data_IF_270581621101
#
_entry.id   IF_270581621101
#
_cell.length_a   1.000
_cell.length_b   1.000
_cell.length_c   1.000
_cell.angle_alpha   90.00
_cell.angle_beta   90.00
_cell.angle_gamma   90.00
#
_symmetry.space_group_name_H-M   'P 1'
#
loop_
_entity.id
_entity.type
_entity.pdbx_description
1 polymer ?
#
# COMPACT_ATOMS: atom_id res chain seq x y z
N UNK A 1 9.30 -46.87 31.48
CA UNK A 1 9.18 -47.62 29.72
C UNK A 1 7.91 -47.27 29.28
N UNK A 2 7.52 -46.73 27.77
CA UNK A 2 6.63 -46.32 27.44
C UNK A 2 5.79 -45.60 27.49
N UNK A 3 6.02 -44.21 27.60
CA UNK A 3 5.00 -43.36 27.28
C UNK A 3 5.62 -41.56 26.95
N UNK A 4 6.53 -41.46 26.10
CA UNK A 4 7.11 -40.20 25.40
C UNK A 4 7.28 -41.09 24.11
N UNK A 5 7.19 -39.71 23.15
CA UNK A 5 7.24 -40.03 21.83
C UNK A 5 5.65 -40.39 21.08
N UNK A 6 5.22 -39.26 21.47
CA UNK A 6 4.51 -39.00 19.78
C UNK A 6 3.34 -37.42 20.22
N UNK A 7 4.14 -36.63 20.17
CA UNK A 7 2.89 -34.99 20.51
C UNK A 7 4.33 -33.98 19.73
N UNK A 8 5.37 -34.30 18.87
CA UNK A 8 6.29 -33.37 18.60
C UNK A 8 6.08 -33.55 16.70
N UNK A 9 5.03 -33.65 16.41
CA UNK A 9 4.70 -33.13 14.84
C UNK A 9 3.54 -32.62 14.42
N UNK A 10 3.67 -31.29 14.00
CA UNK A 10 2.46 -30.46 13.46
C UNK A 10 2.84 -28.93 14.13
N UNK A 11 4.01 -28.28 13.79
CA UNK A 11 4.40 -27.02 13.86
C UNK A 11 5.16 -26.22 13.31
N UNK A 12 4.79 -26.17 11.53
CA UNK A 12 5.91 -26.13 10.54
C UNK A 12 4.92 -26.15 9.44
N UNK A 13 3.65 -25.28 9.23
CA UNK A 13 3.16 -24.73 8.01
C UNK A 13 2.32 -23.42 8.40
N UNK A 14 2.79 -22.49 8.65
CA UNK A 14 2.54 -20.91 8.36
C UNK A 14 3.58 -20.18 8.77
N UNK A 15 4.11 -20.74 7.88
CA UNK A 15 5.29 -18.60 7.08
C UNK A 15 3.91 -18.53 6.59
N UNK A 16 3.45 -17.34 6.65
CA UNK A 16 2.62 -16.28 5.65
C UNK A 16 4.02 -15.88 5.17
N UNK A 17 4.36 -15.65 4.12
CA UNK A 17 5.60 -15.24 3.51
C UNK A 17 4.47 -14.05 2.90
N UNK A 18 4.74 -12.96 4.26
CA UNK A 18 4.85 -11.42 4.12
C UNK A 18 5.59 -11.40 2.89
N UNK A 19 5.29 -10.86 1.84
CA UNK A 19 6.43 -10.68 1.15
C UNK A 19 6.96 -9.04 1.32
N UNK A 20 7.83 -9.15 2.18
CA UNK A 20 8.56 -7.77 2.50
C UNK A 20 9.20 -7.22 1.51
N UNK A 21 7.91 -6.27 1.20
CA UNK A 21 8.38 -4.96 0.32
C UNK A 21 9.72 -3.99 0.31
N UNK A 22 10.71 -4.10 -0.05
CA UNK A 22 11.90 -3.79 0.26
C UNK A 22 11.37 -2.06 0.58
N UNK A 23 9.97 -1.52 -0.16
CA UNK A 23 9.77 0.18 -0.37
C UNK A 23 8.61 -0.30 1.02
N UNK A 24 8.64 0.90 1.90
CA UNK A 24 8.05 1.23 2.88
C UNK A 24 6.59 1.37 2.33
N UNK A 25 5.33 1.20 3.55
CA UNK A 25 4.24 1.46 3.03
C UNK A 25 3.66 2.33 4.38
N UNK A 26 3.58 3.29 4.23
CA UNK A 26 2.40 4.41 5.44
C UNK A 26 1.19 4.55 4.44
N UNK A 27 0.12 3.74 5.23
CA UNK A 27 -1.37 3.85 4.56
C UNK A 27 -1.87 4.91 5.85
N UNK A 28 -2.48 5.77 5.61
CA UNK A 28 -3.65 7.11 6.66
C UNK A 28 -4.99 6.27 5.73
N UNK A 29 -5.59 6.10 6.60
CA UNK A 29 -7.34 5.70 6.23
C UNK A 29 -8.64 6.15 7.30
N UNK A 30 -9.35 6.90 6.90
CA UNK A 30 -10.76 7.15 7.52
C UNK A 30 -11.78 5.94 7.27
N UNK A 31 -11.76 5.27 5.87
CA UNK A 31 -12.79 4.22 5.21
C UNK A 31 -12.71 3.02 6.52
N UNK A 32 -13.42 3.21 7.22
CA UNK A 32 -14.06 2.29 8.77
C UNK A 32 -14.64 1.14 7.76
N UNK A 33 -15.32 1.17 6.90
CA UNK A 33 -15.83 -0.14 5.60
C UNK A 33 -14.55 -0.68 5.16
N UNK A 34 -13.66 -0.53 4.88
CA UNK A 34 -12.75 -0.68 3.91
C UNK A 34 -11.91 -1.28 4.73
N UNK A 35 -11.16 -2.56 5.73
CA UNK A 35 -9.93 -2.97 6.07
C UNK A 35 -8.85 -2.60 5.85
N UNK A 36 -8.13 -1.50 6.71
CA UNK A 36 -6.73 -1.72 5.71
C UNK A 36 -5.23 -2.64 5.49
N UNK A 37 -5.90 -3.88 6.11
CA UNK A 37 -5.37 -4.52 5.76
C UNK A 37 -5.26 -4.63 3.83
N UNK A 38 -6.10 -4.64 3.27
CA UNK A 38 -7.39 -5.44 1.86
C UNK A 38 -6.54 -3.89 1.42
N UNK A 39 -6.64 -2.53 1.56
CA UNK A 39 -5.90 -1.42 1.04
C UNK A 39 -4.60 -1.91 0.88
N UNK A 40 -3.90 -1.98 1.92
CA UNK A 40 -2.21 -2.37 2.08
C UNK A 40 -1.82 -3.48 1.28
N UNK A 41 -2.79 -4.71 0.63
CA UNK A 41 -2.39 -5.86 -0.13
C UNK A 41 -3.03 -5.51 -1.59
N UNK A 42 -3.99 -4.14 -2.03
CA UNK A 42 -4.09 -4.16 -3.05
C UNK A 42 -2.86 -3.37 -3.70
N UNK A 43 -2.37 -2.50 -2.99
CA UNK A 43 -0.94 -1.38 -3.31
C UNK A 43 0.21 -2.38 -3.68
N UNK A 44 0.37 -3.38 -2.69
CA UNK A 44 1.90 -4.44 -2.33
C UNK A 44 1.12 -5.30 -3.83
N UNK A 45 0.39 -5.75 -4.03
CA UNK A 45 0.13 -6.88 -5.16
C UNK A 45 0.29 -6.38 -6.80
N UNK A 46 -0.12 -4.65 -6.73
CA UNK A 46 -0.29 -4.05 -7.94
C UNK A 46 0.59 -3.17 -8.44
N UNK A 47 1.36 -2.69 -7.11
CA UNK A 47 2.77 -1.64 -7.17
C UNK A 47 3.61 -2.33 -8.33
N UNK A 48 4.02 -1.01 -9.59
CA UNK A 48 5.50 -1.41 -10.48
C UNK A 48 6.92 -2.69 -9.87
N UNK A 49 6.83 -3.20 -10.22
CA UNK A 49 7.52 -4.22 -10.05
C UNK A 49 9.08 -3.14 -9.30
N UNK A 50 9.45 -2.38 -10.54
CA UNK A 50 10.74 -1.63 -9.96
C UNK A 50 10.37 -0.95 -9.19
N UNK A 51 9.54 -0.39 -8.18
CA UNK A 51 9.12 0.42 -7.16
C UNK A 51 8.57 -0.88 -6.19
N UNK A 52 8.42 -1.92 -5.73
CA UNK A 52 8.62 -3.03 -4.53
C UNK A 52 9.89 -3.14 -4.27
N UNK A 53 10.81 -2.80 -5.31
CA UNK A 53 12.42 -3.21 -4.84
C UNK A 53 13.17 -2.09 -4.54
N UNK A 54 12.58 -1.24 -4.45
CA UNK A 54 12.86 0.12 -3.75
C UNK A 54 13.25 0.09 -2.13
N UNK A 55 14.37 0.52 -2.08
CA UNK A 55 15.42 -0.06 -0.88
C UNK A 55 14.70 1.47 0.52
N UNK A 56 15.15 1.52 1.48
CA UNK A 56 15.07 2.74 2.47
C UNK A 56 15.41 3.94 2.19
N UNK A 57 15.77 4.52 0.65
CA UNK A 57 15.49 5.39 0.18
C UNK A 57 14.19 5.62 -0.73
N UNK A 58 13.48 5.25 -0.77
CA UNK A 58 12.08 5.37 -0.49
C UNK A 58 10.79 5.20 0.18
N UNK A 59 9.92 5.46 -0.08
CA UNK A 59 8.22 5.25 0.91
C UNK A 59 7.15 5.47 -0.29
N UNK A 60 6.10 4.63 0.42
CA UNK A 60 4.84 4.46 -0.32
C UNK A 60 4.04 5.24 1.07
N UNK A 61 3.25 6.56 0.65
CA UNK A 61 2.76 7.19 1.45
C UNK A 61 1.00 7.20 0.43
N UNK A 62 -0.07 6.48 1.06
CA UNK A 62 -1.33 5.99 0.67
C UNK A 62 -2.30 6.55 1.54
N UNK A 63 -2.97 7.38 1.04
CA UNK A 63 -4.02 7.96 1.58
C UNK A 63 -5.42 7.16 1.10
N UNK A 64 -6.75 6.50 1.67
CA UNK A 64 -7.61 5.83 1.69
C UNK A 64 -9.12 6.64 2.30
N UNK A 65 -9.96 7.73 1.87
CA UNK A 65 -10.79 8.23 2.50
C UNK A 65 -12.20 8.00 2.02
N UNK A 66 -13.17 7.77 2.79
CA UNK A 66 -14.72 7.67 2.46
C UNK A 66 -15.72 8.55 3.12
N UNK A 67 -16.85 9.07 2.48
CA UNK A 67 -17.64 9.77 3.17
C UNK A 67 -19.06 9.15 2.82
N UNK A 68 -19.73 10.03 3.46
CA UNK A 68 -21.33 10.01 2.76
C UNK A 68 -21.86 10.91 1.68
N UNK A 69 -22.20 10.56 0.89
CA UNK A 69 -22.75 10.75 -0.51
C UNK A 69 -24.56 10.95 -0.58
N UNK A 70 -25.15 9.42 -0.45
CA UNK A 70 -26.66 9.31 -0.73
C UNK A 70 -26.92 7.84 -0.11
N UNK A 71 -27.86 7.72 0.34
CA UNK A 71 -28.13 6.85 0.90
C UNK A 71 -27.47 5.62 0.40
N UNK A 72 -26.87 4.79 0.52
CA UNK A 72 -26.69 3.33 0.10
C UNK A 72 -25.10 3.75 -1.02
N UNK A 73 -24.81 5.09 -0.95
CA UNK A 73 -23.73 5.44 -1.62
C UNK A 73 -22.75 6.24 -1.17
N UNK A 74 -21.16 6.07 -1.20
CA UNK A 74 -19.90 6.85 -0.79
C UNK A 74 -19.13 7.48 -1.44
N UNK A 75 -19.17 8.79 -1.49
CA UNK A 75 -17.99 9.46 -2.16
C UNK A 75 -16.59 8.96 -1.43
N UNK A 76 -15.54 8.73 -2.03
CA UNK A 76 -14.38 7.81 -1.86
C UNK A 76 -13.55 8.87 -2.38
N UNK A 77 -12.03 8.92 -2.29
CA UNK A 77 -10.93 9.19 -2.81
C UNK A 77 -9.55 8.69 -2.47
N UNK A 78 -8.47 8.26 -3.03
CA UNK A 78 -7.63 7.20 -2.82
C UNK A 78 -5.94 8.23 -3.25
N UNK A 79 -4.94 8.47 -2.77
CA UNK A 79 -3.37 8.58 -3.16
C UNK A 79 -2.55 7.47 -3.01
N UNK A 80 -1.95 7.30 -3.84
CA UNK A 80 -0.38 6.28 -3.89
C UNK A 80 0.79 6.98 -4.00
N UNK A 81 1.49 7.35 -3.02
CA UNK A 81 2.16 8.71 -3.41
C UNK A 81 4.19 7.78 -3.02
N UNK A 82 4.70 7.80 -4.37
CA UNK A 82 6.22 7.69 -3.90
C UNK A 82 6.70 8.63 -3.46
N UNK A 83 7.66 8.17 -2.88
CA UNK A 83 8.36 9.91 -1.75
C UNK A 83 9.60 9.52 -2.20
N UNK A 84 10.78 9.99 -2.03
CA UNK A 84 12.47 9.67 -2.33
C UNK A 84 12.84 10.53 -0.91
N UNK A 85 13.74 9.77 -0.25
CA UNK A 85 14.61 10.65 0.81
C UNK A 85 15.48 11.46 0.29
N UNK A 86 14.94 12.13 0.79
CA UNK A 86 16.53 13.64 0.14
C UNK A 86 17.15 14.55 1.58
N UNK A 87 18.50 14.48 1.79
CA UNK A 87 19.15 14.92 2.93
C UNK A 87 19.85 16.24 2.19
N UNK A 88 19.18 17.22 3.16
CA UNK A 88 19.52 18.55 2.95
C UNK A 88 20.89 18.74 3.37
N UNK A 89 22.42 19.22 1.91
CA UNK A 89 23.51 18.94 2.76
C UNK A 89 24.74 20.00 3.35
N UNK A 90 23.59 20.95 4.09
CA UNK A 90 23.54 21.65 5.02
C UNK A 90 23.85 21.96 5.83
N UNK A 91 22.35 20.67 6.83
CA UNK A 91 21.58 20.73 7.55
C UNK A 91 21.83 19.50 7.88
N UNK A 92 22.23 18.38 7.00
CA UNK A 92 22.20 17.13 7.20
C UNK A 92 20.61 16.45 7.55
N UNK A 93 19.30 17.35 7.43
CA UNK A 93 17.93 16.99 7.52
C UNK A 93 17.35 16.65 6.84
N UNK A 94 16.85 15.24 7.31
CA UNK A 94 16.10 14.31 6.34
C UNK A 94 14.59 14.71 5.78
N UNK A 95 13.91 15.23 4.78
CA UNK A 95 13.10 15.26 3.83
C UNK A 95 13.04 14.10 3.04
N UNK A 96 11.16 14.11 2.62
CA UNK A 96 10.33 13.08 2.08
C UNK A 96 9.92 13.65 1.09
N UNK A 97 10.04 13.79 -0.51
CA UNK A 97 9.59 14.34 -1.71
C UNK A 97 9.33 13.38 -2.05
N UNK A 98 7.76 14.23 -2.47
CA UNK A 98 6.83 12.73 -3.74
C UNK A 98 7.76 13.60 -4.50
N UNK A 99 8.17 12.49 -5.58
CA UNK A 99 8.24 12.10 -7.08
C UNK A 99 7.10 11.63 -8.17
N UNK A 100 6.15 10.89 -7.29
CA UNK A 100 4.96 10.48 -8.34
C UNK A 100 3.96 9.64 -7.42
N UNK A 101 3.05 9.25 -8.40
CA UNK A 101 2.14 8.46 -7.62
C UNK A 101 0.27 8.25 -8.83
N UNK A 102 -0.49 7.83 -7.96
CA UNK A 102 -1.77 7.66 -8.76
C UNK A 102 -2.82 8.52 -7.52
N UNK A 103 -3.81 8.90 -8.15
CA UNK A 103 -4.98 9.41 -7.27
C UNK A 103 -6.49 9.24 -7.94
N UNK A 104 -7.41 8.66 -7.51
CA UNK A 104 -8.59 8.49 -7.50
C UNK A 104 -9.21 8.89 -6.86
N UNK A 105 -10.73 9.21 -7.28
CA UNK A 105 -11.93 9.44 -6.46
C UNK A 105 -13.02 9.27 -7.38
N UNK A 106 -14.31 8.89 -6.77
CA UNK A 106 -15.61 9.03 -7.36
C UNK A 106 -17.11 8.82 -6.15
N UNK A 107 -17.52 7.90 -6.95
CA UNK A 107 -18.73 7.29 -6.12
C UNK A 107 -18.92 5.77 -6.12
N UNK A 108 -19.22 5.19 -5.07
CA UNK A 108 -19.48 3.79 -4.97
C UNK A 108 -20.73 2.97 -4.11
N UNK A 109 -20.68 2.18 -4.70
CA UNK A 109 -22.24 1.51 -3.61
C UNK A 109 -22.00 -0.02 -2.78
N UNK A 110 -20.30 0.38 -2.87
CA UNK A 110 -19.84 -1.24 -2.41
C UNK A 110 -18.13 -0.65 -2.00
N UNK A 111 -17.62 -1.32 -1.21
CA UNK A 111 -16.47 -1.22 -0.68
C UNK A 111 -15.31 -1.67 -1.75
N UNK A 112 -15.52 -2.80 -2.56
CA UNK A 112 -15.25 -3.87 -3.54
C UNK A 112 -14.84 -3.09 -4.99
N UNK A 113 -15.92 -1.95 -5.03
CA UNK A 113 -15.68 -0.97 -6.20
C UNK A 113 -14.43 -0.49 -5.71
N UNK A 114 -14.10 0.17 -4.80
CA UNK A 114 -13.62 0.83 -4.44
C UNK A 114 -12.09 0.51 -4.88
N UNK A 115 -11.71 -0.83 -4.65
CA UNK A 115 -10.22 -1.83 -4.21
C UNK A 115 -10.61 -1.73 -5.90
N UNK A 116 -10.87 -2.25 -6.27
CA UNK A 116 -11.12 -2.37 -8.44
C UNK A 116 -10.57 -1.36 -8.59
N UNK A 117 -11.01 -0.15 -8.53
CA UNK A 117 -10.62 1.27 -9.04
C UNK A 117 -9.30 1.32 -8.30
N UNK A 118 -8.84 1.22 -7.29
CA UNK A 118 -7.41 1.73 -6.76
C UNK A 118 -6.72 0.84 -7.38
N UNK A 119 -6.92 -0.51 -7.64
CA UNK A 119 -6.12 -1.59 -8.28
C UNK A 119 -6.21 -1.05 -9.95
N UNK A 120 -7.12 -1.00 -10.24
CA UNK A 120 -7.09 -0.68 -11.71
C UNK A 120 -6.09 0.90 -11.73
N UNK A 121 -6.36 1.95 -11.26
CA UNK A 121 -5.46 3.03 -11.41
C UNK A 121 -3.78 2.80 -10.98
N UNK A 122 -3.54 1.86 -10.05
CA UNK A 122 -2.14 1.50 -9.83
C UNK A 122 -1.64 1.03 -10.93
N UNK A 123 -2.33 -0.12 -11.90
CA UNK A 123 -1.84 -0.96 -12.86
C UNK A 123 -1.54 0.41 -14.24
N UNK A 124 -2.42 0.93 -14.48
CA UNK A 124 -2.98 2.18 -15.01
C UNK A 124 -2.02 3.12 -15.29
N UNK A 125 -1.66 3.36 -14.04
CA UNK A 125 -0.69 4.67 -13.48
C UNK A 125 0.61 3.96 -13.14
N UNK A 126 0.94 3.32 -14.37
CA UNK A 126 2.31 2.29 -13.47
C UNK A 126 3.44 3.39 -13.88
N UNK A 127 3.34 4.52 -14.60
CA UNK A 127 4.57 4.84 -15.60
C UNK A 127 4.26 6.50 -14.27
N UNK A 128 2.88 6.71 -13.73
CA UNK A 128 3.19 7.50 -12.86
C UNK A 128 4.18 7.30 -11.46
N UNK A 129 4.69 6.52 -11.44
CA UNK A 129 5.53 6.47 -10.13
C UNK A 129 7.05 6.55 -10.70
N UNK A 130 7.58 7.81 -10.78
CA UNK A 130 8.93 8.67 -11.02
C UNK A 130 9.84 7.99 -10.12
N UNK A 131 10.95 7.22 -10.58
CA UNK A 131 12.13 6.66 -9.80
C UNK A 131 13.04 8.04 -9.62
N UNK A 132 13.06 8.54 -10.40
CA UNK A 132 13.83 9.88 -10.45
C UNK A 132 13.17 11.13 -11.50
N UNK A 133 13.22 12.39 -11.22
CA UNK A 133 13.76 13.08 -12.93
C UNK A 133 14.61 13.09 -13.01
N UNK A 134 14.52 12.59 -14.08
CA UNK A 134 15.15 12.86 -15.58
C UNK A 134 15.68 14.48 -15.26
#
# INVERSE_FOLDING_TARGET
MFRQILCAAIALTCFASTSAFAVELSLSSNASEIPQAQVREVIALNIPPQVAQLGAGYKLFAVMETSDFRPGERLYSYSVQLHKKVIEAVTGKEYWVMTGGIRGHGVAVASETILSNLKGDIVAGAQSFKLDQE
#
